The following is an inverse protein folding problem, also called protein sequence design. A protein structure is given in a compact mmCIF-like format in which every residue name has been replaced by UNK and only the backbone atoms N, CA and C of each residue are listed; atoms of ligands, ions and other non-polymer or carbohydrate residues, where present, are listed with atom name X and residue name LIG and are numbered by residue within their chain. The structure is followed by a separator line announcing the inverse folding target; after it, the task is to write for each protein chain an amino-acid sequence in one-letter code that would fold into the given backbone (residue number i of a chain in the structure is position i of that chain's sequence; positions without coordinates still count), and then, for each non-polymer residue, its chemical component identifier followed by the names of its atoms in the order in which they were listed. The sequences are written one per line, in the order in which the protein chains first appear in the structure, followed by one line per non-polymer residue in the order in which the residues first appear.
data_IF_938427208060
#
_entry.id   IF_938427208060
#
_cell.length_a   1.000
_cell.length_b   1.000
_cell.length_c   1.000
_cell.angle_alpha   90.00
_cell.angle_beta   90.00
_cell.angle_gamma   90.00
#
_symmetry.space_group_name_H-M   'P 1'
#
loop_
_entity.id
_entity.type
_entity.pdbx_description
1 polymer ?
#
# COMPACT_ATOMS: atom_id res chain seq x y z
N UNK A 1 8.55 19.74 4.44
CA UNK A 1 8.48 17.85 3.87
C UNK A 1 9.30 18.12 2.64
N UNK A 2 10.25 17.04 3.01
CA UNK A 2 11.25 16.47 1.60
C UNK A 2 10.56 15.95 0.66
N UNK A 3 10.86 15.51 -0.43
CA UNK A 3 10.15 15.50 -1.19
C UNK A 3 9.63 14.11 -1.37
N UNK A 4 10.86 12.90 -0.65
CA UNK A 4 10.41 11.75 -0.16
C UNK A 4 9.17 11.98 0.72
N UNK A 5 9.71 12.17 1.68
CA UNK A 5 8.55 12.54 2.52
C UNK A 5 6.99 12.94 1.94
N UNK A 6 6.84 13.88 1.07
CA UNK A 6 5.76 13.68 0.45
C UNK A 6 4.95 12.70 -0.30
N UNK A 7 5.89 12.19 -0.99
CA UNK A 7 5.82 10.54 -1.74
C UNK A 7 5.26 9.53 -0.87
N UNK A 8 5.69 9.17 0.22
CA UNK A 8 5.42 8.67 1.55
C UNK A 8 3.84 8.95 1.67
N UNK A 9 3.60 9.92 1.91
CA UNK A 9 2.37 10.37 2.47
C UNK A 9 1.27 10.29 1.39
N UNK A 10 1.71 10.28 0.02
CA UNK A 10 1.07 10.25 -1.16
C UNK A 10 0.44 8.57 -1.19
N UNK A 11 1.46 8.11 -0.73
CA UNK A 11 1.42 6.66 -0.97
C UNK A 11 0.03 5.91 -0.23
N UNK A 12 0.62 6.17 1.02
CA UNK A 12 -0.44 6.12 2.53
C UNK A 12 -2.12 6.35 1.99
N UNK A 13 -2.10 7.82 2.12
CA UNK A 13 -3.33 8.13 1.29
C UNK A 13 -3.87 7.37 0.23
N UNK A 14 -3.15 7.04 -0.87
CA UNK A 14 -3.67 6.24 -2.26
C UNK A 14 -4.48 4.98 -1.44
N UNK A 15 -3.07 4.29 -0.38
CA UNK A 15 -3.83 3.23 -0.03
C UNK A 15 -5.04 2.66 0.92
N UNK A 16 -5.04 4.01 1.32
CA UNK A 16 -5.89 3.85 2.43
C UNK A 16 -7.45 3.98 1.74
N UNK A 17 -7.45 5.17 0.79
CA UNK A 17 -8.33 5.39 -0.41
C UNK A 17 -8.89 4.26 -0.77
N UNK A 18 -7.94 3.03 -1.69
CA UNK A 18 -8.12 2.39 -2.69
C UNK A 18 -8.93 1.29 -1.84
N UNK A 19 -7.86 0.65 -0.80
CA UNK A 19 -8.98 -0.06 0.52
C UNK A 19 -10.33 0.20 0.69
N UNK A 20 -10.35 1.24 1.35
CA UNK A 20 -11.59 1.86 1.49
C UNK A 20 -12.88 1.15 0.73
N UNK A 21 -12.19 1.91 -0.75
CA UNK A 21 -13.23 2.24 -2.36
C UNK A 21 -13.52 0.54 -2.67
N UNK A 22 -12.25 -0.43 -2.53
CA UNK A 22 -12.47 -1.78 -2.88
C UNK A 22 -13.21 -2.17 -2.13
N UNK A 23 -13.27 -2.21 -0.20
CA UNK A 23 -14.79 -2.77 0.34
C UNK A 23 -15.69 -2.67 0.39
N UNK A 24 -16.09 -0.59 -0.04
CA UNK A 24 -17.24 -0.65 -0.55
C UNK A 24 -17.32 -1.21 -1.70
N UNK A 25 -17.10 -0.82 -2.60
CA UNK A 25 -17.31 -1.65 -4.00
C UNK A 25 -17.67 -3.63 -3.75
N UNK A 26 -16.63 -4.20 -3.03
CA UNK A 26 -17.26 -5.67 -1.96
C UNK A 26 -18.67 -5.82 -1.72
N UNK A 27 -19.05 -4.15 -0.80
CA UNK A 27 -20.23 -4.92 0.47
C UNK A 27 -21.50 -4.28 -0.81
N UNK A 28 -20.78 -3.45 -1.36
CA UNK A 28 -22.80 -2.85 -2.66
C UNK A 28 -22.51 -4.14 -3.44
N UNK A 29 -21.94 -4.95 -4.16
CA UNK A 29 -22.06 -5.98 -5.20
C UNK A 29 -22.56 -7.17 -4.55
N UNK A 30 -22.23 -7.47 -3.04
CA UNK A 30 -22.50 -8.60 -2.15
C UNK A 30 -24.41 -7.78 -2.01
N UNK A 31 -24.92 -7.00 -2.24
CA UNK A 31 -26.24 -6.87 -2.11
C UNK A 31 -26.64 -6.91 -0.92
N UNK A 32 -25.97 -7.14 0.40
CA UNK A 32 -27.23 -7.81 1.30
C UNK A 32 -26.99 -9.26 1.66
N UNK A 33 -26.14 -10.15 0.32
CA UNK A 33 -26.54 -11.55 0.96
C UNK A 33 -24.46 -11.99 1.14
N UNK A 34 -24.40 -12.98 1.12
CA UNK A 34 -23.48 -13.83 1.43
C UNK A 34 -22.18 -13.43 0.35
N UNK A 35 -21.00 -12.62 1.21
CA UNK A 35 -19.84 -11.73 0.74
C UNK A 35 -18.91 -12.59 -0.36
N UNK A 36 -18.98 -13.81 0.01
CA UNK A 36 -18.36 -14.71 -0.59
C UNK A 36 -19.18 -15.27 -1.86
N UNK A 37 -20.16 -14.90 -2.39
CA UNK A 37 -21.09 -14.97 -3.49
C UNK A 37 -20.54 -14.23 -4.60
N UNK A 38 -19.50 -12.63 -4.31
CA UNK A 38 -19.30 -11.97 -5.38
C UNK A 38 -18.34 -12.09 -6.17
N UNK A 39 -18.20 -11.89 -7.15
CA UNK A 39 -17.34 -12.03 -8.08
C UNK A 39 -15.98 -10.87 -7.47
N UNK A 40 -14.98 -11.14 -6.92
CA UNK A 40 -14.41 -10.69 -6.41
C UNK A 40 -12.89 -10.03 -7.08
N UNK A 41 -12.67 -10.95 -7.57
CA UNK A 41 -11.15 -11.40 -8.78
C UNK A 41 -11.43 -9.73 -9.74
N UNK A 42 -12.43 -9.77 -10.44
CA UNK A 42 -11.77 -8.29 -11.01
C UNK A 42 -11.92 -7.19 -10.45
N UNK A 43 -12.44 -7.12 -9.54
CA UNK A 43 -12.67 -5.39 -8.29
C UNK A 43 -10.85 -5.79 -7.99
N UNK A 44 -10.65 -6.71 -7.16
CA UNK A 44 -9.25 -6.54 -7.16
C UNK A 44 -7.94 -6.20 -8.17
N UNK A 45 -8.32 -6.99 -9.30
CA UNK A 45 -7.41 -6.61 -10.31
C UNK A 45 -7.44 -5.23 -10.16
N UNK A 46 -8.56 -4.65 -10.46
CA UNK A 46 -8.75 -3.10 -10.84
C UNK A 46 -8.70 -2.38 -10.07
N UNK A 47 -8.55 -2.49 -8.70
CA UNK A 47 -7.90 -1.87 -7.04
C UNK A 47 -6.48 -2.10 -7.97
N UNK A 48 -5.77 -2.93 -7.68
CA UNK A 48 -4.27 -3.29 -7.89
C UNK A 48 -3.66 -2.71 -9.15
N UNK A 49 -4.43 -2.48 -10.22
CA UNK A 49 -4.06 -1.61 -11.60
C UNK A 49 -3.90 -0.23 -11.56
N UNK A 50 -5.36 0.05 -10.91
CA UNK A 50 -5.39 1.41 -10.45
C UNK A 50 -4.28 2.52 -9.74
N UNK A 51 -4.01 1.35 -8.55
CA UNK A 51 -3.66 1.97 -7.56
C UNK A 51 -1.82 1.73 -7.72
N UNK A 52 -1.48 1.58 -8.74
CA UNK A 52 -0.09 0.98 -8.98
C UNK A 52 -0.11 2.42 -10.46
N UNK A 53 -1.23 2.35 -10.94
CA UNK A 53 -1.13 3.78 -12.09
C UNK A 53 -1.33 5.16 -11.24
N UNK A 54 -1.90 5.04 -10.10
CA UNK A 54 -1.94 6.62 -9.67
C UNK A 54 -1.06 6.45 -8.72
N UNK A 55 -0.22 6.04 -8.26
CA UNK A 55 1.03 5.98 -7.46
C UNK A 55 2.29 6.05 -8.73
N UNK A 56 2.11 5.93 -9.73
CA UNK A 56 3.05 6.43 -10.92
C UNK A 56 2.87 7.61 -11.08
N UNK A 57 1.73 7.54 -11.41
CA UNK A 57 1.15 9.50 -11.64
C UNK A 57 1.67 10.32 -10.57
N UNK A 58 1.27 9.96 -9.67
CA UNK A 58 1.85 10.72 -7.97
C UNK A 58 3.32 11.04 -8.15
N UNK A 59 4.10 9.87 -8.71
CA UNK A 59 5.30 10.31 -8.23
C UNK A 59 6.01 11.10 -9.64
N UNK A 60 5.57 10.76 -10.80
CA UNK A 60 5.68 11.92 -11.73
C UNK A 60 5.32 13.18 -11.63
N UNK A 61 3.93 13.13 -11.30
CA UNK A 61 3.43 14.93 -11.09
C UNK A 61 4.63 15.41 -9.79
N UNK A 62 4.44 14.74 -8.24
CA UNK A 62 5.81 15.15 -7.62
C UNK A 62 7.12 15.73 -8.40
N UNK A 63 7.44 14.28 -9.51
CA UNK A 63 9.19 14.83 -9.80
C UNK A 63 8.95 16.14 -10.76
N UNK A 64 7.94 16.09 -11.26
CA UNK A 64 7.70 17.47 -12.45
C UNK A 64 7.81 18.35 -11.60
N UNK A 65 6.62 18.91 -10.31
CA UNK A 65 6.52 19.73 -9.16
C UNK A 65 7.72 20.72 -8.11
N UNK A 66 8.68 19.05 -8.29
CA UNK A 66 10.01 19.06 -7.74
C UNK A 66 10.85 19.77 -8.51
N UNK A 67 11.16 19.12 -9.99
CA UNK A 67 12.21 20.14 -11.29
C UNK A 67 11.65 21.73 -11.01
N UNK A 68 10.43 21.47 -11.06
CA UNK A 68 9.97 23.14 -11.55
C UNK A 68 10.71 24.18 -10.13
N UNK A 69 10.44 23.81 -9.08
CA UNK A 69 10.72 24.64 -8.06
C UNK A 69 12.43 24.61 -7.34
N UNK A 70 13.13 23.36 -7.90
CA UNK A 70 14.19 23.55 -7.90
C UNK A 70 15.36 22.44 -8.63
N UNK A 71 15.45 22.66 -9.76
CA UNK A 71 16.04 22.06 -10.82
C UNK A 71 17.57 20.99 -10.22
N UNK A 72 17.99 21.83 -9.93
CA UNK A 72 19.73 20.77 -8.83
C UNK A 72 19.37 20.37 -8.00
N UNK A 73 18.09 20.17 -7.16
CA UNK A 73 17.87 19.24 -6.20
C UNK A 73 16.99 17.91 -6.61
N UNK A 74 16.62 18.01 -8.15
CA UNK A 74 16.28 16.28 -8.31
C UNK A 74 16.95 15.28 -8.45
N UNK A 75 16.86 14.07 -7.66
CA UNK A 75 17.39 13.29 -8.16
C UNK A 75 18.56 12.64 -6.72
N UNK A 76 18.82 13.91 -6.22
CA UNK A 76 19.75 13.45 -4.52
C UNK A 76 18.79 12.76 -3.78
N UNK A 77 19.17 11.39 -3.96
CA UNK A 77 18.53 10.55 -2.98
C UNK A 77 19.63 10.24 -1.77
N UNK A 78 19.50 10.75 -0.52
CA UNK A 78 20.59 11.31 0.04
C UNK A 78 20.21 9.48 1.07
N UNK A 79 21.95 8.49 1.19
CA UNK A 79 22.10 7.33 2.07
C UNK A 79 20.93 7.39 3.22
N UNK A 80 20.57 8.86 4.19
CA UNK A 80 20.04 8.69 4.81
C UNK A 80 17.65 8.26 4.00
N UNK A 81 17.51 8.73 2.67
CA UNK A 81 16.48 8.17 2.61
C UNK A 81 16.28 6.87 2.36
N UNK A 82 17.29 6.48 1.37
CA UNK A 82 17.70 4.61 0.76
C UNK A 82 17.33 4.33 2.62
N UNK A 83 17.76 4.52 3.49
CA UNK A 83 18.08 3.80 4.83
C UNK A 83 16.57 3.75 5.82
N UNK A 84 15.75 4.84 5.54
CA UNK A 84 14.64 5.31 5.83
C UNK A 84 13.13 4.30 5.07
N UNK A 85 13.64 4.33 3.74
CA UNK A 85 13.12 3.22 2.55
C UNK A 85 13.73 1.66 3.23
N UNK A 86 14.80 1.69 3.13
CA UNK A 86 14.79 -0.14 4.07
C UNK A 86 14.49 -0.48 5.30
N UNK A 87 14.04 0.46 5.82
CA UNK A 87 13.75 0.04 7.27
C UNK A 87 12.22 -0.20 6.93
N UNK A 88 11.35 1.06 6.54
CA UNK A 88 10.10 0.83 6.34
C UNK A 88 9.93 -0.47 5.98
N UNK A 89 10.40 -1.40 4.96
CA UNK A 89 10.54 -2.58 4.13
C UNK A 89 10.33 -3.46 5.06
N UNK A 90 11.55 -3.31 6.18
CA UNK A 90 11.87 -4.48 7.36
C UNK A 90 10.33 -4.39 7.96
N UNK A 91 10.00 -3.24 8.65
CA UNK A 91 8.87 -3.00 9.42
C UNK A 91 6.91 -3.76 8.65
N UNK A 92 7.10 -3.33 7.50
CA UNK A 92 6.42 -3.99 6.75
C UNK A 92 6.23 -5.74 6.73
N UNK A 93 7.90 -5.33 6.14
CA UNK A 93 7.65 -7.30 5.56
C UNK A 93 7.02 -8.56 7.07
N UNK A 94 6.86 -7.71 8.49
CA UNK A 94 6.29 -8.39 9.42
C UNK A 94 5.08 -9.11 9.19
N UNK A 95 4.01 -7.91 8.67
CA UNK A 95 2.78 -7.77 8.57
C UNK A 95 2.39 -8.85 7.14
N UNK A 96 3.40 -8.89 6.55
CA UNK A 96 3.54 -9.87 5.14
C UNK A 96 3.57 -11.14 5.40
N UNK A 97 3.85 -11.73 6.85
CA UNK A 97 4.56 -12.76 7.20
C UNK A 97 3.29 -13.28 7.65
N UNK A 98 2.97 -12.55 8.57
CA UNK A 98 1.23 -12.82 9.32
C UNK A 98 0.28 -12.99 8.27
N UNK A 99 0.33 -12.20 6.99
CA UNK A 99 -0.52 -12.40 5.92
C UNK A 99 -0.50 -13.77 5.44
N UNK A 100 0.97 -14.16 5.02
CA UNK A 100 1.10 -15.46 4.53
C UNK A 100 0.82 -16.54 5.52
N UNK A 101 1.02 -16.31 7.03
CA UNK A 101 0.56 -17.62 7.52
C UNK A 101 -0.74 -17.57 7.69
N UNK A 102 -1.66 -16.59 7.46
CA UNK A 102 -3.34 -16.43 7.25
C UNK A 102 -3.51 -17.15 6.37
N UNK A 103 -3.16 -17.41 5.36
CA UNK A 103 -3.45 -18.05 4.18
C UNK A 103 -3.46 -18.99 4.15
N UNK A 104 -2.05 -19.52 4.50
CA UNK A 104 -1.57 -21.01 5.02
C UNK A 104 -2.64 -21.70 5.32
N UNK A 105 -3.22 -21.26 6.99
CA UNK A 105 -4.43 -21.35 7.80
C UNK A 105 -5.50 -21.39 6.80
N UNK A 106 -5.52 -20.84 6.25
CA UNK A 106 -7.34 -20.62 5.32
C UNK A 106 -7.31 -21.82 4.56
N UNK A 107 -5.97 -21.55 4.02
CA UNK A 107 -6.12 -23.16 3.23
C UNK A 107 -5.79 -24.79 3.79
N UNK A 108 -6.03 -24.17 4.47
CA UNK A 108 -5.48 -25.99 5.53
C UNK A 108 -7.16 -25.94 6.05
N UNK A 109 -8.17 -25.01 6.09
CA UNK A 109 -9.54 -25.31 6.37
C UNK A 109 -10.28 -25.46 5.19
N UNK A 110 -9.50 -25.29 3.96
CA UNK A 110 -10.54 -25.24 2.80
C UNK A 110 -11.87 -24.28 2.74
N UNK A 111 -11.12 -22.89 3.24
CA UNK A 111 -12.10 -22.06 3.41
C UNK A 111 -11.99 -21.30 1.81
N UNK A 112 -13.18 -20.37 1.70
CA UNK A 112 -13.84 -20.12 0.69
C UNK A 112 -12.29 -18.83 -0.23
N UNK A 113 -12.48 -19.36 -1.50
CA UNK A 113 -11.52 -18.22 -2.02
C UNK A 113 -11.54 -16.95 -2.17
N UNK A 114 -12.55 -16.44 -1.59
CA UNK A 114 -12.49 -15.25 -1.32
C UNK A 114 -12.15 -14.67 -0.33
N UNK A 115 -11.95 -15.71 1.11
CA UNK A 115 -10.95 -15.43 2.06
C UNK A 115 -9.95 -15.69 2.00
N UNK A 116 -9.35 -16.75 1.42
CA UNK A 116 -8.18 -16.41 0.97
C UNK A 116 -7.29 -14.89 -0.05
N UNK A 117 -7.59 -15.16 -1.17
CA UNK A 117 -7.28 -14.05 -1.60
C UNK A 117 -7.35 -12.35 -0.86
N UNK A 118 -8.76 -12.57 -0.38
CA UNK A 118 -8.65 -11.10 0.75
C UNK A 118 -7.70 -10.91 1.82
N UNK A 119 -7.33 -11.96 2.39
CA UNK A 119 -6.28 -12.20 3.42
C UNK A 119 -5.08 -11.80 3.11
N UNK A 120 -4.50 -12.07 1.84
CA UNK A 120 -3.46 -11.81 1.59
C UNK A 120 -3.04 -9.80 0.85
N UNK A 121 -4.45 -10.04 0.38
CA UNK A 121 -4.79 -8.36 -0.52
C UNK A 121 -4.39 -7.53 0.43
N UNK A 122 -5.29 -7.55 1.68
CA UNK A 122 -5.19 -6.70 3.15
C UNK A 122 -3.60 -7.12 3.57
N UNK A 123 -3.47 -8.22 3.48
CA UNK A 123 -1.95 -8.25 4.35
C UNK A 123 -0.65 -7.44 3.34
N UNK A 124 -0.78 -7.41 1.93
CA UNK A 124 -0.13 -6.49 1.14
C UNK A 124 -0.16 -4.56 1.79
N UNK A 125 -1.61 -4.58 1.50
CA UNK A 125 -2.09 -3.41 2.24
C UNK A 125 -1.47 -2.70 3.03
N UNK A 126 -2.07 -3.96 3.92
CA UNK A 126 -1.37 -3.70 5.65
C UNK A 126 0.49 -3.43 5.48
N UNK A 127 0.70 -4.19 5.12
CA UNK A 127 2.47 -3.86 4.97
C UNK A 127 3.11 -2.66 4.97
N UNK A 128 2.18 -2.32 3.29
CA UNK A 128 2.88 -0.62 2.41
C UNK A 128 2.29 0.09 3.32
N UNK A 129 1.48 -0.24 4.60
CA UNK A 129 0.47 0.97 4.76
C UNK A 129 1.64 1.11 5.97
N UNK A 130 1.57 0.13 6.80
CA UNK A 130 2.84 0.57 8.21
C UNK A 130 4.17 0.77 7.83
N UNK A 131 4.54 -0.14 6.82
CA UNK A 131 5.87 0.44 6.30
C UNK A 131 6.24 2.07 6.07
N UNK A 132 5.10 2.62 5.14
CA UNK A 132 4.94 3.99 5.27
C UNK A 132 5.17 4.80 6.45
N UNK A 133 4.31 4.55 7.16
CA UNK A 133 3.99 5.05 8.53
C UNK A 133 5.29 5.13 9.36
N UNK A 134 5.91 3.96 9.17
CA UNK A 134 7.19 3.92 10.00
C UNK A 134 8.45 4.70 9.11
N UNK A 135 8.12 4.82 8.23
CA UNK A 135 9.18 5.81 7.03
C UNK A 135 9.08 7.75 7.27
N UNK A 136 7.43 7.53 7.50
CA UNK A 136 6.92 8.92 7.94
C UNK A 136 7.57 9.44 9.29
N UNK A 137 7.20 8.31 10.23
CA UNK A 137 7.97 8.85 11.60
C UNK A 137 9.17 8.72 11.70
N UNK A 138 10.28 7.97 10.63
CA UNK A 138 11.47 8.24 10.91
C UNK A 138 12.14 9.61 10.26
N UNK A 139 11.35 10.32 9.18
CA UNK A 139 11.36 11.55 8.49
C UNK A 139 11.49 12.49 9.53
N UNK A 140 10.22 12.56 10.72
CA UNK A 140 10.00 13.54 12.03
C UNK A 140 10.63 13.14 13.08
N UNK A 141 11.19 12.08 13.83
CA UNK A 141 11.64 12.07 14.20
C UNK A 141 13.37 11.54 14.44
N UNK A 142 13.66 11.25 13.14
CA UNK A 142 15.41 10.88 13.14
C UNK A 142 15.17 9.20 13.15
N UNK A 143 16.11 8.52 12.34
CA UNK A 143 16.21 7.28 12.71
C UNK A 143 17.07 7.16 14.36
N UNK A 144 16.88 6.18 15.05
CA UNK A 144 17.82 6.12 16.50
C UNK A 144 18.46 4.97 16.63
#
# INVERSE_FOLDING_TARGET
MVYEERNTWAGLIVTVIAMTVYVIIVLQQAGGGPVTDVEWWPIMAWTIGASIVASIVLSILWGMIAGMRDPDGVGKSDIRDRDIAHMGGRVGQAFMVIAGLGVIVLCAFEADWFWIANTMFFGFALSAFIGGVAQVIAYRRGMA
#
